data_IF_945301778798
#
_entry.id   IF_945301778798
#
_cell.length_a   1.000
_cell.length_b   1.000
_cell.length_c   1.000
_cell.angle_alpha   90.00
_cell.angle_beta   90.00
_cell.angle_gamma   90.00
#
_symmetry.space_group_name_H-M   'P 1'
#
loop_
_entity.id
_entity.type
_entity.pdbx_description
1 polymer ?
#
# COMPACT_ATOMS: atom_id res chain seq x y z
N UNK A 1 -19.68 2.42 15.61
CA UNK A 1 -20.61 2.88 14.54
C UNK A 1 -19.81 1.78 13.35
N UNK A 2 -20.82 0.83 12.85
CA UNK A 2 -20.48 0.17 11.57
C UNK A 2 -21.83 0.46 11.11
N UNK A 3 -21.82 0.10 9.54
CA UNK A 3 -22.73 -0.63 8.49
C UNK A 3 -21.56 -1.82 7.55
N UNK A 4 -21.23 -2.75 7.74
CA UNK A 4 -22.80 -3.72 7.24
C UNK A 4 -23.27 -3.63 6.14
N UNK A 5 -23.00 -5.00 5.75
CA UNK A 5 -24.21 -5.73 4.64
C UNK A 5 -23.96 -4.66 3.06
N UNK A 6 -23.63 -5.96 1.64
CA UNK A 6 -24.76 -6.48 1.31
C UNK A 6 -24.21 -7.32 0.25
N UNK A 7 -24.38 -8.76 0.34
CA UNK A 7 -24.15 -9.17 -1.10
C UNK A 7 -25.46 -8.79 -1.48
N UNK A 8 -25.32 -9.23 -3.50
CA UNK A 8 -26.92 -10.19 -3.97
C UNK A 8 -26.17 -11.91 -4.43
N UNK A 9 -26.62 -12.91 -4.34
CA UNK A 9 -26.78 -14.24 -4.62
C UNK A 9 -27.64 -14.62 -5.95
N UNK A 10 -27.55 -15.12 -6.83
CA UNK A 10 -28.50 -16.37 -7.54
C UNK A 10 -29.49 -15.65 -8.58
N UNK A 11 -30.04 -15.73 -9.54
CA UNK A 11 -30.87 -16.96 -10.18
C UNK A 11 -30.85 -16.56 -12.01
N UNK A 12 -30.90 -17.90 -12.23
CA UNK A 12 -31.32 -18.44 -13.53
C UNK A 12 -32.02 -18.17 -14.45
N UNK A 13 -33.03 -18.17 -15.30
CA UNK A 13 -32.44 -19.61 -16.07
C UNK A 13 -32.98 -18.99 -17.85
N UNK A 14 -33.03 -19.91 -18.41
CA UNK A 14 -33.73 -20.06 -20.07
C UNK A 14 -32.50 -20.17 -21.08
N UNK A 15 -32.89 -21.43 -22.18
CA UNK A 15 -33.07 -21.47 -23.36
C UNK A 15 -33.78 -21.33 -24.22
N UNK A 16 -32.60 -21.87 -25.61
CA UNK A 16 -33.34 -21.65 -26.89
C UNK A 16 -31.91 -21.39 -27.95
N UNK A 17 -32.11 -22.28 -29.19
CA UNK A 17 -32.46 -23.37 -29.87
C UNK A 17 -31.52 -23.32 -31.24
N UNK A 18 -31.58 -24.84 -31.20
CA UNK A 18 -31.19 -24.68 -32.53
C UNK A 18 -29.15 -24.96 -33.57
N UNK A 19 -29.01 -25.70 -34.03
CA UNK A 19 -29.31 -26.89 -34.97
C UNK A 19 -28.52 -27.98 -34.96
N UNK A 20 -28.58 -29.17 -34.73
CA UNK A 20 -29.26 -30.22 -36.06
C UNK A 20 -28.28 -30.14 -37.22
N UNK A 21 -27.47 -31.53 -37.05
CA UNK A 21 -27.00 -32.60 -38.09
C UNK A 21 -26.55 -33.60 -37.47
N UNK A 22 -27.04 -34.86 -37.92
CA UNK A 22 -26.68 -36.10 -37.44
C UNK A 22 -27.17 -36.92 -38.66
N UNK A 23 -26.70 -37.71 -38.85
CA UNK A 23 -26.55 -39.01 -39.91
C UNK A 23 -25.40 -40.16 -39.63
N UNK A 24 -26.68 -40.81 -38.87
CA UNK A 24 -26.21 -42.26 -38.93
C UNK A 24 -26.64 -43.05 -40.08
N UNK A 25 -26.14 -43.95 -40.46
CA UNK A 25 -26.77 -45.07 -41.62
C UNK A 25 -26.50 -46.56 -40.97
N UNK A 26 -27.52 -47.51 -40.34
CA UNK A 26 -27.32 -48.54 -40.55
C UNK A 26 -28.98 -49.13 -40.34
N UNK A 27 -28.68 -50.03 -41.42
CA UNK A 27 -30.27 -50.57 -41.34
C UNK A 27 -30.33 -51.58 -42.93
N UNK A 28 -29.95 -52.86 -43.05
CA UNK A 28 -30.92 -53.77 -43.22
C UNK A 28 -31.32 -53.96 -44.45
N UNK A 29 -30.94 -55.62 -44.46
CA UNK A 29 -31.24 -56.27 -46.02
C UNK A 29 -32.66 -56.61 -45.73
N UNK A 30 -32.98 -57.18 -46.84
CA UNK A 30 -34.09 -58.23 -47.37
C UNK A 30 -34.17 -58.13 -49.17
N UNK A 31 -34.39 -59.61 -49.41
CA UNK A 31 -35.07 -59.83 -50.53
C UNK A 31 -34.99 -59.02 -51.91
N UNK A 32 -35.29 -59.84 -53.52
CA UNK A 32 -35.54 -61.39 -53.75
C UNK A 32 -36.31 -60.75 -55.17
N UNK A 33 -36.47 -62.08 -56.16
CA UNK A 33 -37.24 -62.37 -57.55
C UNK A 33 -36.12 -60.98 -58.26
N UNK A 34 -36.34 -61.42 -59.50
CA UNK A 34 -36.58 -62.19 -60.43
C UNK A 34 -36.00 -62.11 -61.91
N UNK A 35 -36.13 -63.34 -62.69
CA UNK A 35 -36.18 -63.50 -64.24
C UNK A 35 -34.72 -63.33 -64.73
N UNK A 36 -34.68 -63.98 -66.05
CA UNK A 36 -35.29 -64.46 -67.25
C UNK A 36 -34.70 -65.83 -67.94
N UNK A 37 -35.71 -66.63 -67.95
CA UNK A 37 -35.33 -67.96 -68.97
C UNK A 37 -35.35 -67.54 -70.34
N UNK A 38 -35.11 -68.11 -71.40
CA UNK A 38 -35.30 -68.44 -72.72
C UNK A 38 -34.04 -69.38 -73.10
N UNK A 39 -34.82 -71.19 -73.36
CA UNK A 39 -35.22 -70.92 -74.98
C UNK A 39 -34.22 -71.35 -75.70
N UNK A 40 -33.77 -72.17 -77.10
CA UNK A 40 -35.15 -72.67 -76.82
C UNK A 40 -34.27 -74.06 -77.76
N UNK A 41 -34.94 -75.26 -77.72
CA UNK A 41 -34.32 -76.70 -78.74
C UNK A 41 -34.51 -76.25 -80.01
N UNK A 42 -33.38 -76.99 -81.06
CA UNK A 42 -33.51 -77.10 -82.09
C UNK A 42 -33.29 -79.00 -82.47
N UNK A 43 -33.72 -80.13 -82.81
CA UNK A 43 -33.68 -80.96 -83.37
C UNK A 43 -33.06 -80.68 -84.88
N UNK A 44 -32.38 -81.34 -85.81
CA UNK A 44 -32.64 -81.62 -87.42
C UNK A 44 -31.86 -82.90 -87.27
N UNK A 45 -32.85 -83.72 -88.17
CA UNK A 45 -32.32 -84.91 -88.44
C UNK A 45 -31.67 -85.01 -89.90
N UNK A 46 -30.59 -85.28 -90.50
CA UNK A 46 -30.30 -85.80 -91.53
C UNK A 46 -29.67 -86.55 -92.34
N UNK A 47 -29.92 -88.02 -92.20
CA UNK A 47 -29.33 -89.18 -92.66
C UNK A 47 -28.38 -89.41 -94.04
N UNK A 48 -27.75 -90.81 -93.89
CA UNK A 48 -26.57 -90.91 -95.34
C UNK A 48 -25.53 -90.49 -95.56
N UNK A 49 -24.45 -91.10 -96.10
CA UNK A 49 -24.02 -92.66 -95.96
C UNK A 49 -22.89 -92.07 -96.88
N UNK A 50 -21.83 -93.33 -96.19
CA UNK A 50 -20.91 -94.49 -97.29
C UNK A 50 -19.32 -93.20 -96.59
N UNK A 51 -18.81 -93.95 -95.47
CA UNK A 51 -17.55 -94.62 -95.81
C UNK A 51 -16.15 -93.67 -95.46
N UNK A 52 -15.47 -94.28 -94.50
CA UNK A 52 -14.09 -94.30 -94.38
C UNK A 52 -13.00 -93.42 -93.65
N UNK A 53 -12.03 -94.43 -92.58
CA UNK A 53 -11.01 -94.22 -92.11
C UNK A 53 -11.16 -92.73 -91.15
N UNK A 54 -11.16 -93.31 -89.28
CA UNK A 54 -11.12 -93.08 -88.25
C UNK A 54 -10.15 -93.03 -87.68
N UNK A 55 -9.17 -93.46 -87.44
CA UNK A 55 -8.23 -93.99 -86.49
C UNK A 55 -7.21 -92.23 -86.12
N UNK A 56 -7.71 -91.40 -86.83
CA UNK A 56 -7.10 -90.01 -86.56
C UNK A 56 -7.45 -89.30 -85.78
N UNK A 57 -9.20 -89.38 -85.62
CA UNK A 57 -10.25 -88.59 -84.32
C UNK A 57 -10.06 -89.22 -82.77
N UNK A 58 -9.36 -90.21 -82.65
CA UNK A 58 -9.69 -90.68 -81.36
C UNK A 58 -7.95 -90.53 -80.82
N UNK A 59 -6.93 -90.25 -81.56
CA UNK A 59 -5.47 -89.03 -80.97
C UNK A 59 -5.62 -87.94 -81.22
N UNK A 60 -6.52 -87.22 -82.21
CA UNK A 60 -7.02 -85.91 -81.42
C UNK A 60 -7.70 -85.53 -80.10
N UNK A 61 -8.42 -86.50 -79.70
CA UNK A 61 -10.01 -86.29 -78.99
C UNK A 61 -8.75 -86.83 -77.28
N UNK A 62 -7.81 -87.94 -77.54
CA UNK A 62 -6.85 -88.25 -76.73
C UNK A 62 -6.05 -86.42 -75.75
N UNK A 63 -5.59 -85.85 -76.88
CA UNK A 63 -4.57 -84.79 -76.77
C UNK A 63 -5.37 -83.72 -76.84
N UNK A 64 -6.87 -83.38 -76.81
CA UNK A 64 -7.86 -82.49 -76.31
C UNK A 64 -8.24 -82.86 -75.27
N UNK A 65 -8.15 -83.61 -74.39
CA UNK A 65 -8.29 -84.28 -73.28
C UNK A 65 -7.19 -83.87 -72.26
N UNK A 66 -6.11 -84.25 -72.50
CA UNK A 66 -4.68 -83.55 -71.96
C UNK A 66 -5.05 -82.34 -71.59
N UNK A 67 -5.11 -81.73 -72.72
CA UNK A 67 -5.08 -80.14 -72.68
C UNK A 67 -5.95 -79.31 -71.68
N UNK A 68 -7.00 -80.48 -71.99
CA UNK A 68 -8.06 -79.92 -70.68
C UNK A 68 -8.04 -80.00 -69.42
N UNK A 69 -7.22 -81.03 -68.84
CA UNK A 69 -6.91 -81.73 -67.77
C UNK A 69 -5.67 -80.78 -67.50
N UNK A 70 -5.06 -80.30 -68.10
CA UNK A 70 -3.90 -79.27 -67.61
C UNK A 70 -3.94 -77.89 -67.62
N UNK A 71 -5.24 -77.52 -68.45
CA UNK A 71 -6.07 -76.28 -68.06
C UNK A 71 -7.09 -76.26 -66.76
N UNK A 72 -7.77 -77.74 -66.45
CA UNK A 72 -8.17 -77.40 -65.70
C UNK A 72 -7.68 -77.51 -64.41
N UNK A 73 -6.32 -77.83 -64.05
CA UNK A 73 -4.88 -78.04 -63.34
C UNK A 73 -4.45 -76.55 -62.98
N UNK A 74 -4.03 -75.84 -63.88
CA UNK A 74 -3.63 -74.23 -64.18
C UNK A 74 -5.14 -73.77 -63.59
N UNK A 75 -5.97 -73.77 -63.86
CA UNK A 75 -7.21 -72.87 -63.24
C UNK A 75 -7.40 -73.22 -61.14
N UNK A 76 -7.07 -74.72 -61.11
CA UNK A 76 -6.82 -74.61 -59.51
C UNK A 76 -5.62 -74.13 -59.21
N UNK A 77 -4.39 -74.28 -59.68
CA UNK A 77 -3.74 -73.23 -59.35
C UNK A 77 -3.41 -71.97 -59.18
N UNK A 78 -4.41 -71.29 -60.12
CA UNK A 78 -4.50 -70.21 -60.49
C UNK A 78 -5.76 -69.73 -59.08
N UNK A 79 -6.48 -70.18 -58.81
CA UNK A 79 -7.44 -70.19 -57.97
C UNK A 79 -6.98 -70.38 -56.50
N UNK A 80 -6.09 -71.59 -56.54
CA UNK A 80 -5.24 -71.09 -55.09
C UNK A 80 -3.98 -70.38 -54.75
N UNK A 81 -3.81 -69.62 -55.78
CA UNK A 81 -2.91 -68.58 -55.43
C UNK A 81 -4.03 -66.96 -55.04
N UNK A 82 -5.16 -67.01 -56.05
CA UNK A 82 -6.33 -66.14 -55.76
C UNK A 82 -6.35 -65.75 -54.12
N UNK A 83 -6.49 -67.12 -54.04
CA UNK A 83 -6.79 -67.40 -52.26
C UNK A 83 -5.34 -67.09 -51.30
N UNK A 84 -4.46 -67.57 -51.48
CA UNK A 84 -3.07 -66.39 -51.24
C UNK A 84 -2.87 -65.66 -50.65
N UNK A 85 -3.48 -64.96 -51.97
CA UNK A 85 -3.37 -63.20 -52.19
C UNK A 85 -4.49 -62.67 -51.14
N UNK A 86 -5.19 -63.05 -51.19
CA UNK A 86 -6.52 -62.66 -50.30
C UNK A 86 -6.25 -62.91 -48.79
N UNK A 87 -5.79 -63.96 -48.61
CA UNK A 87 -4.76 -64.36 -47.05
C UNK A 87 -3.92 -63.32 -46.86
N UNK A 88 -3.06 -62.98 -47.87
CA UNK A 88 -1.77 -61.90 -47.45
C UNK A 88 -2.57 -60.75 -47.26
N UNK A 89 -3.53 -60.08 -48.27
CA UNK A 89 -3.72 -58.84 -48.33
C UNK A 89 -4.69 -59.00 -46.66
N UNK A 90 -5.44 -59.82 -46.52
CA UNK A 90 -6.19 -59.59 -44.76
C UNK A 90 -5.15 -59.67 -43.74
N UNK A 91 -3.75 -60.14 -43.72
CA UNK A 91 -2.74 -60.16 -43.17
C UNK A 91 -2.17 -58.93 -42.76
N UNK A 92 -1.99 -58.50 -44.02
CA UNK A 92 -2.01 -56.65 -44.21
C UNK A 92 -2.15 -55.78 -43.74
N UNK A 93 -3.86 -55.84 -43.73
CA UNK A 93 -4.56 -55.25 -43.30
C UNK A 93 -4.75 -55.37 -41.21
N UNK A 94 -4.68 -56.43 -41.42
CA UNK A 94 -4.53 -56.65 -39.93
C UNK A 94 -3.36 -56.44 -38.94
N UNK A 95 -1.94 -56.13 -39.60
CA UNK A 95 -0.92 -55.57 -39.04
C UNK A 95 -1.55 -53.97 -39.59
N UNK A 96 -1.44 -53.60 -40.37
CA UNK A 96 -1.99 -51.81 -40.68
C UNK A 96 -3.08 -51.14 -39.70
N UNK A 97 -3.88 -51.90 -39.41
CA UNK A 97 -4.71 -52.38 -38.09
C UNK A 97 -4.50 -52.27 -36.67
N UNK A 98 -3.64 -53.22 -36.37
CA UNK A 98 -2.47 -53.52 -35.92
C UNK A 98 -1.64 -52.52 -34.95
N UNK A 99 -0.97 -51.68 -36.04
CA UNK A 99 -0.07 -50.55 -36.17
C UNK A 99 -0.57 -49.40 -35.46
N UNK A 100 -1.83 -49.33 -36.33
CA UNK A 100 -2.39 -48.00 -36.13
C UNK A 100 -3.48 -47.78 -34.67
N UNK A 101 -3.61 -49.06 -34.17
CA UNK A 101 -4.34 -49.46 -32.59
C UNK A 101 -2.97 -49.05 -31.63
N UNK A 102 -1.27 -49.44 -32.10
CA UNK A 102 -0.70 -49.36 -31.30
C UNK A 102 0.00 -47.92 -31.22
N UNK A 103 0.17 -47.27 -32.60
CA UNK A 103 0.33 -45.82 -32.28
C UNK A 103 -0.53 -45.12 -31.69
N UNK A 104 -2.22 -45.39 -31.73
CA UNK A 104 -2.94 -44.57 -30.81
C UNK A 104 -2.68 -44.54 -29.62
N UNK A 105 -2.62 -45.73 -29.29
CA UNK A 105 -2.15 -46.38 -27.88
C UNK A 105 -1.02 -45.75 -27.32
N UNK A 106 0.39 -45.64 -28.14
CA UNK A 106 1.56 -44.58 -27.67
C UNK A 106 0.71 -43.47 -27.73
N UNK A 107 0.41 -42.66 -28.54
CA UNK A 107 -0.58 -40.76 -28.20
C UNK A 107 -0.95 -40.94 -27.37
N UNK A 108 -2.17 -41.92 -26.78
CA UNK A 108 -2.92 -41.52 -25.81
C UNK A 108 -2.27 -41.55 -24.53
N UNK A 109 -1.09 -42.41 -24.55
CA UNK A 109 -0.64 -42.68 -22.80
C UNK A 109 1.00 -41.51 -23.18
N UNK A 110 1.45 -40.94 -24.29
CA UNK A 110 1.89 -39.64 -23.93
C UNK A 110 1.28 -38.97 -23.65
N UNK A 111 -0.56 -38.10 -24.32
CA UNK A 111 -0.70 -37.48 -23.80
C UNK A 111 -0.85 -37.07 -22.27
N UNK A 112 -1.72 -38.55 -21.49
CA UNK A 112 -1.79 -38.73 -20.56
C UNK A 112 -0.37 -38.61 -19.22
N UNK A 113 0.65 -38.80 -20.15
CA UNK A 113 2.29 -38.42 -18.96
C UNK A 113 2.10 -36.78 -19.47
N UNK A 114 1.94 -35.75 -20.23
CA UNK A 114 2.17 -34.73 -20.22
C UNK A 114 0.97 -34.12 -18.93
N UNK A 115 0.24 -34.63 -19.40
CA UNK A 115 -1.22 -34.39 -18.64
C UNK A 115 -0.56 -34.41 -16.90
N UNK A 116 -0.20 -35.70 -16.31
CA UNK A 116 0.56 -35.60 -15.49
C UNK A 116 0.77 -34.47 -15.15
N UNK A 117 2.12 -34.67 -16.07
CA UNK A 117 3.69 -34.17 -15.68
C UNK A 117 2.98 -32.25 -15.31
N UNK A 118 2.33 -31.93 -16.49
CA UNK A 118 1.72 -30.18 -16.56
C UNK A 118 0.90 -30.48 -14.75
N UNK A 119 0.17 -31.15 -14.21
CA UNK A 119 -0.75 -31.19 -13.06
C UNK A 119 0.13 -31.40 -11.82
N UNK A 120 1.28 -32.17 -11.84
CA UNK A 120 2.35 -32.23 -11.04
C UNK A 120 2.87 -30.85 -10.92
N UNK A 121 3.71 -30.27 -11.76
CA UNK A 121 4.34 -29.07 -11.98
C UNK A 121 3.40 -28.08 -11.29
N UNK A 122 2.16 -28.01 -12.00
CA UNK A 122 1.09 -26.95 -11.09
C UNK A 122 0.85 -26.82 -9.54
N UNK A 123 0.95 -28.33 -9.47
CA UNK A 123 0.43 -28.12 -7.78
C UNK A 123 2.13 -28.32 -7.05
N UNK A 124 2.81 -28.14 -7.72
CA UNK A 124 3.79 -28.45 -6.89
C UNK A 124 4.54 -26.46 -7.01
N UNK A 125 4.07 -25.81 -7.84
CA UNK A 125 4.18 -24.59 -7.88
C UNK A 125 2.99 -24.04 -6.79
N UNK A 126 1.67 -23.88 -7.16
CA UNK A 126 0.96 -23.81 -5.83
C UNK A 126 1.26 -23.95 -4.78
N UNK A 127 2.19 -25.11 -3.78
CA UNK A 127 2.52 -25.22 -3.18
C UNK A 127 3.82 -24.55 -2.36
N UNK A 128 4.58 -24.56 -3.27
CA UNK A 128 5.67 -23.47 -3.17
C UNK A 128 5.00 -21.94 -3.03
N UNK A 129 3.80 -21.37 -3.63
CA UNK A 129 3.35 -20.10 -3.60
C UNK A 129 2.95 -19.86 -2.24
N UNK A 130 2.18 -21.42 -1.49
CA UNK A 130 1.67 -21.01 -0.20
C UNK A 130 2.98 -21.35 0.79
N UNK A 131 3.75 -21.58 0.66
CA UNK A 131 5.05 -21.61 1.44
C UNK A 131 6.09 -20.17 1.23
N UNK A 132 6.13 -19.79 0.32
CA UNK A 132 6.37 -18.78 0.02
C UNK A 132 5.51 -17.57 1.16
N UNK A 133 4.00 -17.67 0.91
CA UNK A 133 3.47 -16.77 1.73
C UNK A 133 3.39 -16.70 3.17
N UNK A 134 3.62 -18.10 3.63
CA UNK A 134 3.36 -18.41 5.09
C UNK A 134 4.93 -18.14 5.98
N UNK A 135 5.79 -17.95 4.78
CA UNK A 135 7.49 -17.59 5.16
C UNK A 135 7.60 -15.78 5.23
N UNK A 136 6.43 -14.97 4.51
CA UNK A 136 6.45 -14.03 4.49
C UNK A 136 5.60 -13.61 5.80
N UNK A 137 4.57 -14.07 5.81
CA UNK A 137 3.78 -14.03 7.22
C UNK A 137 4.62 -13.86 8.40
N UNK A 138 5.31 -15.39 8.19
CA UNK A 138 6.09 -15.43 9.53
C UNK A 138 7.09 -14.50 9.85
N UNK A 139 7.78 -13.61 9.16
CA UNK A 139 8.52 -12.94 9.20
C UNK A 139 7.74 -11.47 9.36
N UNK A 140 6.71 -11.40 8.78
CA UNK A 140 6.32 -9.83 8.93
C UNK A 140 5.34 -9.94 10.73
N UNK A 141 5.26 -11.29 11.30
CA UNK A 141 5.02 -11.75 12.67
C UNK A 141 5.91 -11.29 13.55
N UNK A 142 6.72 -11.79 12.94
CA UNK A 142 8.34 -12.10 13.78
C UNK A 142 8.64 -10.70 14.08
N UNK A 143 8.57 -9.68 12.99
CA UNK A 143 8.88 -8.04 13.26
C UNK A 143 7.64 -7.40 14.21
N UNK A 144 6.26 -7.96 14.13
CA UNK A 144 5.56 -7.07 14.71
C UNK A 144 5.63 -7.70 16.35
N UNK A 145 5.84 -8.89 16.26
CA UNK A 145 6.35 -9.16 18.00
C UNK A 145 7.48 -8.79 18.56
N UNK A 146 9.03 -8.43 17.83
CA UNK A 146 9.85 -7.55 18.64
C UNK A 146 9.29 -6.39 18.53
N UNK A 147 8.33 -5.50 17.53
CA UNK A 147 7.83 -4.42 17.94
C UNK A 147 7.15 -4.30 19.23
N UNK A 148 6.75 -5.21 19.28
CA UNK A 148 5.37 -4.88 20.24
C UNK A 148 6.31 -5.31 21.53
N UNK A 149 7.12 -6.00 21.54
CA UNK A 149 7.74 -6.17 23.06
C UNK A 149 8.80 -5.11 23.26
N UNK A 150 9.10 -4.33 22.23
CA UNK A 150 10.27 -3.33 22.57
C UNK A 150 8.94 -2.30 23.02
N UNK A 151 8.03 -1.79 22.81
CA UNK A 151 7.00 -1.00 22.96
C UNK A 151 6.90 -1.00 24.57
N UNK A 152 6.81 -2.33 24.86
CA UNK A 152 6.09 -2.81 26.30
C UNK A 152 7.70 -2.54 27.30
N UNK A 153 8.47 -2.67 26.88
CA UNK A 153 9.78 -2.66 27.45
C UNK A 153 9.95 -1.04 27.81
N UNK A 154 9.81 -0.25 26.69
CA UNK A 154 9.86 1.58 27.05
C UNK A 154 8.33 1.70 27.71
N UNK A 155 7.36 1.16 28.14
CA UNK A 155 6.50 1.19 28.89
C UNK A 155 6.88 0.71 30.18
N UNK A 156 7.56 -0.21 30.61
CA UNK A 156 8.27 -0.44 31.77
C UNK A 156 8.76 0.24 32.41
N UNK A 157 10.04 0.99 31.42
CA UNK A 157 11.49 1.81 31.82
C UNK A 157 10.13 3.29 32.33
N UNK A 158 9.37 3.72 31.20
CA UNK A 158 8.50 4.72 31.81
C UNK A 158 7.77 4.82 32.87
N UNK A 159 7.23 3.27 33.12
CA UNK A 159 6.40 3.59 34.51
C UNK A 159 7.51 3.36 35.34
N UNK A 160 8.81 2.40 36.03
CA UNK A 160 9.93 2.78 36.44
C UNK A 160 10.06 4.08 36.87
N UNK A 161 10.52 4.88 36.18
CA UNK A 161 11.01 6.34 36.01
C UNK A 161 10.09 7.32 36.22
N UNK A 162 8.70 7.33 36.02
CA UNK A 162 7.84 7.83 36.41
C UNK A 162 7.43 8.43 38.18
N UNK A 163 7.78 7.58 38.99
CA UNK A 163 7.90 7.94 40.41
C UNK A 163 8.64 8.84 40.77
N UNK A 164 10.19 8.81 40.07
CA UNK A 164 11.30 9.65 40.63
C UNK A 164 11.22 11.41 39.91
N UNK A 165 10.77 10.97 38.40
CA UNK A 165 9.45 12.54 37.77
C UNK A 165 8.88 13.21 38.50
N UNK A 166 7.88 11.99 39.12
CA UNK A 166 6.61 12.87 39.90
C UNK A 166 7.22 13.18 41.34
N UNK A 167 8.55 12.72 42.10
CA UNK A 167 9.10 13.56 43.20
C UNK A 167 9.57 14.80 42.59
N UNK A 168 10.50 14.92 41.68
CA UNK A 168 11.06 15.75 40.85
C UNK A 168 10.27 16.98 40.65
N UNK A 169 9.27 16.51 39.94
CA UNK A 169 8.25 17.69 39.99
C UNK A 169 7.58 18.19 41.31
N UNK A 170 7.33 17.59 41.98
CA UNK A 170 6.81 17.79 43.74
C UNK A 170 8.05 19.02 43.95
N UNK A 171 8.96 18.69 44.22
CA UNK A 171 10.37 19.54 44.63
C UNK A 171 10.25 20.86 43.96
N UNK A 172 10.46 20.51 42.60
CA UNK A 172 10.29 21.74 41.60
C UNK A 172 9.23 22.65 41.88
N UNK A 173 8.38 22.25 42.50
CA UNK A 173 6.68 22.61 42.54
C UNK A 173 6.89 23.63 44.10
N UNK A 174 7.53 22.77 44.91
CA UNK A 174 7.98 23.13 46.71
C UNK A 174 9.01 24.74 46.56
N UNK A 175 10.05 24.21 45.39
CA UNK A 175 11.06 25.68 45.40
C UNK A 175 10.26 27.35 44.73
N UNK A 176 9.54 26.22 43.42
CA UNK A 176 8.28 27.49 42.80
C UNK A 176 7.77 28.57 44.02
N UNK A 177 6.82 27.41 44.97
CA UNK A 177 6.56 27.94 45.99
C UNK A 177 7.12 29.04 46.90
N UNK A 178 8.16 28.24 47.38
CA UNK A 178 9.64 29.74 48.03
C UNK A 178 9.62 30.40 47.37
N UNK A 179 10.24 30.20 45.94
CA UNK A 179 10.75 31.42 45.33
C UNK A 179 9.33 32.45 45.31
N UNK A 180 8.28 32.09 44.85
CA UNK A 180 7.39 33.12 44.80
C UNK A 180 6.77 33.70 46.40
N UNK A 181 6.62 32.73 47.27
CA UNK A 181 6.95 33.88 48.53
C UNK A 181 7.56 35.18 48.90
N UNK A 182 9.05 34.85 48.46
CA UNK A 182 10.37 35.54 49.02
C UNK A 182 9.91 36.83 47.74
N UNK A 183 9.38 35.89 46.55
CA UNK A 183 8.83 37.36 45.36
C UNK A 183 8.13 38.61 46.19
N UNK A 184 6.91 37.14 46.63
CA UNK A 184 6.07 38.75 47.58
C UNK A 184 6.40 39.51 48.40
N UNK A 185 7.24 38.41 48.94
CA UNK A 185 7.56 39.48 50.25
C UNK A 185 8.61 40.87 50.22
N UNK A 186 9.44 40.52 49.64
CA UNK A 186 10.42 41.60 48.75
C UNK A 186 9.51 42.94 48.01
N UNK A 187 8.24 42.32 47.09
CA UNK A 187 7.37 43.38 46.33
C UNK A 187 6.79 44.31 47.61
N UNK A 188 6.81 43.45 48.88
CA UNK A 188 5.58 44.24 49.66
C UNK A 188 6.47 45.27 50.27
N UNK A 189 7.60 44.46 50.63
CA UNK A 189 9.17 45.28 51.28
C UNK A 189 9.55 46.65 50.07
N UNK A 190 9.51 46.34 48.76
CA UNK A 190 9.86 47.16 48.12
C UNK A 190 8.85 48.40 47.60
N UNK A 191 7.63 48.13 47.81
CA UNK A 191 6.75 48.97 47.78
C UNK A 191 6.35 50.02 49.16
N UNK A 192 6.74 49.30 50.06
CA UNK A 192 7.25 50.11 51.37
C UNK A 192 8.08 51.11 51.51
N UNK A 193 9.12 50.84 50.88
CA UNK A 193 10.11 51.48 50.33
C UNK A 193 10.07 52.71 49.96
N UNK A 194 9.42 52.41 48.94
CA UNK A 194 9.11 53.25 47.55
C UNK A 194 8.25 54.06 48.39
N UNK A 195 7.21 53.98 49.05
CA UNK A 195 6.30 55.12 49.63
C UNK A 195 6.90 55.43 50.87
N UNK A 196 8.53 55.03 51.52
CA UNK A 196 9.10 55.95 52.92
C UNK A 196 10.08 57.14 51.55
N UNK A 197 10.11 56.86 50.52
CA UNK A 197 11.24 57.46 50.06
C UNK A 197 10.71 58.55 49.57
N UNK A 198 9.31 58.24 48.64
CA UNK A 198 8.64 59.56 48.40
C UNK A 198 8.19 60.51 49.55
N UNK A 199 7.55 59.85 50.57
CA UNK A 199 7.20 60.88 51.57
C UNK A 199 8.52 61.62 52.41
N UNK A 200 9.32 60.88 52.26
CA UNK A 200 11.16 61.50 53.00
C UNK A 200 11.27 63.07 51.98
N UNK A 201 10.87 62.52 50.43
CA UNK A 201 11.06 63.43 49.48
C UNK A 201 9.73 64.85 49.86
N UNK A 202 8.69 64.12 50.06
CA UNK A 202 7.55 65.41 50.09
C UNK A 202 7.98 65.86 51.05
N UNK A 203 8.24 65.91 52.61
CA UNK A 203 8.54 66.39 53.74
C UNK A 203 10.09 67.24 53.51
N UNK A 204 10.50 66.99 52.83
CA UNK A 204 11.74 68.10 52.45
C UNK A 204 11.55 68.97 51.73
N UNK A 205 10.25 68.89 50.81
CA UNK A 205 9.76 69.95 49.81
C UNK A 205 9.24 70.83 51.10
N UNK A 206 7.67 70.27 52.01
CA UNK A 206 7.25 70.89 52.63
C UNK A 206 8.09 71.91 53.67
N UNK A 207 9.04 71.28 54.83
CA UNK A 207 9.66 71.85 55.51
C UNK A 207 10.64 72.52 55.30
N UNK A 208 11.18 72.68 54.02
CA UNK A 208 12.35 73.61 53.48
C UNK A 208 12.27 74.79 52.96
N UNK A 209 10.78 75.40 53.18
CA UNK A 209 10.38 76.60 53.29
C UNK A 209 10.56 77.68 54.95
N UNK A 210 10.55 76.49 55.58
CA UNK A 210 10.82 77.03 57.31
C UNK A 210 12.06 76.66 58.05
N UNK A 211 12.87 76.52 56.93
CA UNK A 211 14.51 76.44 57.69
C UNK A 211 15.05 77.90 56.78
N UNK A 212 15.80 78.55 57.52
CA UNK A 212 16.36 79.53 57.19
C UNK A 212 18.02 79.59 57.37
N UNK A 213 18.95 79.05 56.40
CA UNK A 213 18.48 79.45 54.48
C UNK A 213 17.64 77.85 54.29
N UNK A 214 17.39 78.06 53.29
CA UNK A 214 16.23 77.25 53.01
C UNK A 214 17.51 76.09 52.18
N UNK A 215 16.85 74.95 52.60
CA UNK A 215 17.71 73.08 52.29
C UNK A 215 17.22 72.88 51.43
N UNK A 216 16.03 73.55 50.47
CA UNK A 216 15.63 72.63 49.68
C UNK A 216 16.96 72.13 48.38
N UNK A 217 17.02 70.95 48.24
CA UNK A 217 17.92 69.90 47.12
C UNK A 217 17.30 69.79 45.83
N UNK A 218 18.22 70.47 44.76
CA UNK A 218 17.29 70.20 43.51
C UNK A 218 17.34 69.33 43.01
N UNK A 219 17.90 67.86 43.49
CA UNK A 219 17.37 66.21 43.75
C UNK A 219 16.45 65.82 43.94
N UNK A 220 15.67 66.63 45.67
CA UNK A 220 14.49 66.33 45.71
C UNK A 220 13.58 66.59 44.94
N UNK A 221 13.75 67.91 44.56
CA UNK A 221 12.28 68.54 44.03
C UNK A 221 12.64 67.77 42.36
N UNK A 222 13.85 67.38 41.77
CA UNK A 222 13.58 66.59 40.23
C UNK A 222 12.49 64.88 40.90
N UNK A 223 13.14 64.61 42.04
CA UNK A 223 12.75 63.01 42.23
C UNK A 223 11.22 63.36 42.74
N UNK A 224 10.44 64.24 43.42
CA UNK A 224 8.99 64.53 43.50
C UNK A 224 8.24 64.73 42.52
N UNK A 225 8.71 65.46 41.24
CA UNK A 225 7.92 65.42 39.97
C UNK A 225 8.18 64.06 39.40
N UNK A 226 8.47 63.58 39.67
CA UNK A 226 9.07 62.11 39.13
C UNK A 226 7.69 61.24 39.74
N UNK A 227 8.19 61.01 40.52
CA UNK A 227 6.96 60.50 41.66
C UNK A 227 5.90 61.04 41.51
N UNK A 228 5.45 62.09 41.31
CA UNK A 228 4.17 62.41 40.62
C UNK A 228 4.08 61.86 39.18
N UNK A 229 4.69 62.23 38.18
CA UNK A 229 4.16 61.49 36.83
C UNK A 229 4.84 59.94 36.63
N UNK A 230 4.43 59.07 37.50
CA UNK A 230 4.29 57.92 37.11
C UNK A 230 5.97 57.31 37.63
N UNK A 231 6.80 57.81 37.19
CA UNK A 231 8.61 57.62 37.44
C UNK A 231 8.88 57.92 36.00
N UNK A 232 8.07 58.67 34.88
CA UNK A 232 8.66 58.94 33.72
C UNK A 232 8.07 60.39 33.54
N UNK A 233 9.14 61.15 32.66
CA UNK A 233 9.00 62.56 31.80
C UNK A 233 10.07 63.07 30.87
N UNK A 234 9.41 63.86 30.50
CA UNK A 234 10.79 64.35 29.40
C UNK A 234 11.04 65.45 29.50
N UNK A 235 12.37 65.08 29.54
CA UNK A 235 13.68 66.07 30.22
C UNK A 235 14.15 67.67 29.78
N UNK A 236 13.01 67.98 29.19
CA UNK A 236 12.70 69.36 29.00
C UNK A 236 11.29 69.78 29.84
N UNK A 237 10.28 69.20 29.83
CA UNK A 237 9.20 69.24 31.03
C UNK A 237 9.81 68.99 32.41
N UNK A 238 10.44 68.12 32.66
CA UNK A 238 11.04 68.27 33.82
C UNK A 238 11.75 69.39 34.36
N UNK A 239 12.73 70.43 33.07
CA UNK A 239 13.59 71.38 33.57
C UNK A 239 12.37 72.47 34.19
N UNK A 240 11.24 72.95 33.12
CA UNK A 240 10.47 73.65 32.89
C UNK A 240 9.73 73.27 34.76
N UNK A 241 9.18 72.15 35.08
CA UNK A 241 8.32 72.30 36.53
C UNK A 241 9.51 72.22 37.02
N UNK A 242 10.64 71.75 37.26
CA UNK A 242 11.51 71.96 38.07
C UNK A 242 11.97 73.27 38.65
N UNK A 243 11.76 73.89 37.79
CA UNK A 243 12.50 75.68 37.57
C UNK A 243 11.11 76.39 38.31
N UNK A 244 9.83 76.02 37.83
CA UNK A 244 8.77 76.78 38.84
C UNK A 244 8.59 76.18 40.01
N UNK A 245 9.30 75.03 40.56
CA UNK A 245 8.80 74.71 42.00
C UNK A 245 9.79 75.00 42.97
N UNK A 246 11.24 75.09 42.02
CA UNK A 246 12.00 76.16 43.07
C UNK A 246 12.43 77.44 43.17
N UNK A 247 11.39 78.19 41.98
CA UNK A 247 10.52 79.56 41.92
C UNK A 247 9.78 79.70 43.39
N UNK A 248 8.72 78.83 43.65
CA UNK A 248 7.82 79.42 44.62
C UNK A 248 8.60 79.02 45.74
N UNK A 249 9.44 78.22 46.06
CA UNK A 249 10.33 78.06 47.07
C UNK A 249 11.47 79.09 47.81
N UNK A 250 11.44 80.33 46.78
CA UNK A 250 12.27 81.38 46.89
C UNK A 250 13.82 81.42 46.21
N UNK A 251 13.97 79.90 45.56
CA UNK A 251 15.37 79.44 44.96
C UNK A 251 15.65 79.19 43.73
N UNK A 252 15.28 81.23 42.80
CA UNK A 252 15.73 80.99 41.95
C UNK A 252 16.86 80.25 41.15
N UNK A 253 16.94 79.13 40.35
CA UNK A 253 18.08 78.57 39.71
C UNK A 253 18.00 78.36 38.69
N UNK A 254 19.16 78.66 37.98
CA UNK A 254 19.27 78.50 36.34
C UNK A 254 18.87 76.71 35.64
N UNK A 255 18.37 76.69 34.87
CA UNK A 255 18.80 75.44 33.81
C UNK A 255 19.54 74.54 33.67
N UNK A 256 21.10 75.69 33.97
CA UNK A 256 22.49 73.87 34.34
C UNK A 256 22.07 73.47 35.89
N UNK A 257 21.95 74.07 36.90
CA UNK A 257 21.97 73.34 38.64
C UNK A 257 21.02 72.52 38.02
N UNK A 258 19.62 72.38 37.90
CA UNK A 258 18.95 71.36 37.20
C UNK A 258 19.38 70.34 36.68
N UNK A 259 20.17 70.48 35.47
CA UNK A 259 20.77 69.30 34.77
C UNK A 259 22.08 68.90 35.84
N UNK A 260 22.62 69.94 36.49
CA UNK A 260 23.55 69.10 36.96
C UNK A 260 23.02 67.91 38.18
N UNK A 261 22.21 68.65 38.65
CA UNK A 261 20.87 67.68 39.60
C UNK A 261 21.04 66.47 39.42
N UNK A 262 20.60 66.32 38.06
CA UNK A 262 19.96 65.16 37.01
C UNK A 262 20.55 64.60 36.62
N UNK A 263 22.23 64.56 36.39
CA UNK A 263 23.18 63.93 36.31
C UNK A 263 23.55 63.35 37.30
N UNK A 264 23.64 63.94 38.37
CA UNK A 264 23.76 63.79 39.89
C UNK A 264 22.77 62.38 40.03
N UNK A 265 21.41 62.57 40.32
CA UNK A 265 20.87 61.47 40.19
C UNK A 265 20.84 59.98 39.21
N UNK A 266 21.71 60.47 37.73
CA UNK A 266 21.76 59.65 37.20
C UNK A 266 22.85 58.26 37.66
N UNK A 267 24.22 59.72 37.96
CA UNK A 267 25.62 58.60 38.40
C UNK A 267 25.06 57.59 39.58
N UNK A 268 24.16 58.34 40.38
CA UNK A 268 23.59 57.67 41.75
C UNK A 268 22.59 56.78 40.90
N UNK A 269 22.45 56.13 40.18
CA UNK A 269 21.84 54.77 39.27
C UNK A 269 19.99 55.57 39.95
N UNK A 270 19.37 56.47 40.34
CA UNK A 270 17.98 56.84 40.94
C UNK A 270 17.47 57.14 39.88
N UNK A 271 17.93 57.46 38.46
CA UNK A 271 17.40 57.84 36.95
C UNK A 271 18.11 57.26 36.14
N UNK A 272 17.85 57.10 35.00
CA UNK A 272 18.16 56.50 33.65
C UNK A 272 17.31 57.62 32.92
N UNK A 273 18.60 58.02 31.77
CA UNK A 273 17.82 58.74 30.60
C UNK A 273 17.91 58.20 29.20
N UNK A 274 16.52 58.12 28.92
CA UNK A 274 16.62 57.13 27.45
C UNK A 274 16.10 57.85 26.31
N UNK A 275 17.02 57.29 25.04
CA UNK A 275 16.00 57.98 23.67
C UNK A 275 14.66 57.37 23.50
N UNK A 276 13.48 58.24 23.61
CA UNK A 276 12.46 57.73 23.14
C UNK A 276 11.81 57.85 21.69
N UNK A 277 11.85 57.01 20.98
CA UNK A 277 10.92 57.48 19.86
C UNK A 277 9.97 57.75 19.66
N UNK A 278 9.67 59.79 19.75
CA UNK A 278 8.68 59.89 19.25
C UNK A 278 8.93 61.72 20.15
N UNK A 279 9.44 61.50 21.36
CA UNK A 279 9.20 62.31 22.48
C UNK A 279 10.46 63.04 23.18
N UNK A 280 11.57 62.45 22.16
CA UNK A 280 13.17 63.34 22.56
C UNK A 280 13.70 62.30 24.01
N UNK A 281 14.41 62.96 24.90
CA UNK A 281 15.02 62.59 26.15
C UNK A 281 13.54 62.54 27.31
N UNK A 282 13.49 60.91 27.57
CA UNK A 282 13.02 60.75 28.92
C UNK A 282 13.62 60.07 29.71
N UNK A 283 12.87 60.73 31.17
CA UNK A 283 13.65 60.38 32.19
C UNK A 283 13.20 59.77 32.76
N UNK A 284 13.20 58.52 32.89
CA UNK A 284 12.51 57.42 33.75
C UNK A 284 13.00 57.06 35.46
N UNK A 285 12.25 56.63 36.47
CA UNK A 285 13.00 56.53 38.02
C UNK A 285 13.31 55.22 37.72
N UNK A 286 14.23 54.66 38.29
CA UNK A 286 14.72 53.22 38.62
C UNK A 286 14.63 52.75 39.95
N UNK A 287 13.34 52.79 40.31
CA UNK A 287 12.92 52.56 41.53
C UNK A 287 11.50 51.46 42.03
#
# INVERSE_FOLDING_TARGET
>A
MSPSLWYPRDKYPGLGAADADARAARGRARGGAAGGADAEQEQEQEQEDAGGDTEEEEEEQAAEQELRVERAKLREVLALRAEEKRDIQAAIESLQRKRVRRSAALAEQRKQQQQEETENVEAEAARQRVLAELRDEKEALQRDIIAAEELEEKLEENVRDLPALKDELQRAKAERAQVQTQLDSLRLELARRKRKMRHMVDVQLLTARDTNPPTLREEAVLLHLLYGHEGEMGVNELKQEASEVLQEHAKPNGNGVVIRALYSLVANGLVQIDRSYGNGLVTSLLV
#
